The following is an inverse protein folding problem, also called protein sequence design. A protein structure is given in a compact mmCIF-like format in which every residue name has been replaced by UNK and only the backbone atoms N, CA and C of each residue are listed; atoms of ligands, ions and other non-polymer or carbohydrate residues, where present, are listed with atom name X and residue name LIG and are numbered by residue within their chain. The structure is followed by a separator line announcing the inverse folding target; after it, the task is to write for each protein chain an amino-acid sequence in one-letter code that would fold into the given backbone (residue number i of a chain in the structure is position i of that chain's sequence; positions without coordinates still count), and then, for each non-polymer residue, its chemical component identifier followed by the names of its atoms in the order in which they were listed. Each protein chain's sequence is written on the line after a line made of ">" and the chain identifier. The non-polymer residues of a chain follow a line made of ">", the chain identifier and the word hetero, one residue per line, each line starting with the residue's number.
data_IF_797282991518
#
_entry.id   IF_797282991518
#
_cell.length_a   1.000
_cell.length_b   1.000
_cell.length_c   1.000
_cell.angle_alpha   90.00
_cell.angle_beta   90.00
_cell.angle_gamma   90.00
#
_symmetry.space_group_name_H-M   'P 1'
#
loop_
_entity.id
_entity.type
_entity.pdbx_description
1 polymer ?
#
# COMPACT_ATOMS: atom_id res chain seq x y z
N UNK A 1 20.29 -14.27 -4.34
CA UNK A 1 21.15 -13.71 -3.39
C UNK A 1 20.28 -14.18 -2.18
N UNK A 2 21.12 -14.88 -1.42
CA UNK A 2 20.26 -15.25 -0.15
C UNK A 2 19.63 -14.05 0.91
N UNK A 3 18.68 -14.01 1.75
CA UNK A 3 18.72 -13.22 2.39
C UNK A 3 19.53 -13.43 3.89
N UNK A 4 20.05 -11.75 4.46
CA UNK A 4 20.85 -12.23 6.01
C UNK A 4 20.13 -13.21 6.87
N UNK A 5 20.68 -13.70 7.80
CA UNK A 5 19.65 -14.48 8.97
C UNK A 5 19.07 -13.30 9.76
N UNK A 6 19.79 -12.39 10.10
CA UNK A 6 18.89 -10.84 10.79
C UNK A 6 17.72 -10.63 9.74
N UNK A 7 17.50 -10.21 8.08
CA UNK A 7 16.41 -10.04 7.50
C UNK A 7 15.66 -11.18 7.06
N UNK A 8 15.78 -12.17 7.31
CA UNK A 8 15.43 -13.86 7.45
C UNK A 8 14.06 -14.04 8.76
N UNK A 9 15.22 -13.98 10.07
CA UNK A 9 14.47 -13.73 11.27
C UNK A 9 13.51 -12.34 11.51
N UNK A 10 13.30 -11.15 10.96
CA UNK A 10 12.74 -9.62 10.95
C UNK A 10 11.38 -10.51 9.98
N UNK A 11 11.63 -10.94 8.86
CA UNK A 11 10.48 -10.94 7.82
C UNK A 11 9.25 -12.56 8.86
N UNK A 12 10.03 -13.23 10.23
CA UNK A 12 9.20 -14.53 10.51
C UNK A 12 8.85 -13.66 12.03
N UNK A 13 9.13 -12.41 12.41
CA UNK A 13 8.27 -12.08 13.23
C UNK A 13 7.45 -10.89 12.34
N UNK A 14 7.66 -10.13 11.72
CA UNK A 14 6.84 -9.96 10.61
C UNK A 14 5.46 -10.69 10.00
N UNK A 15 6.08 -11.68 9.73
CA UNK A 15 4.93 -12.89 9.60
C UNK A 15 3.63 -12.90 10.36
N UNK A 16 4.56 -12.97 11.42
CA UNK A 16 4.01 -13.53 13.12
C UNK A 16 2.79 -12.75 13.41
N UNK A 17 3.71 -11.50 13.43
CA UNK A 17 2.88 -9.77 13.73
C UNK A 17 1.33 -9.77 13.17
N UNK A 18 1.76 -10.22 11.66
CA UNK A 18 0.75 -10.01 10.71
C UNK A 18 -0.26 -11.43 10.31
N UNK A 19 0.14 -12.64 11.01
CA UNK A 19 -0.91 -13.39 10.78
C UNK A 19 -1.63 -13.13 11.87
N UNK A 20 -0.72 -13.16 13.43
CA UNK A 20 -1.65 -13.03 14.64
C UNK A 20 -3.50 -12.13 14.51
N UNK A 21 -2.71 -11.20 13.71
CA UNK A 21 -4.25 -10.18 13.59
C UNK A 21 -4.81 -10.60 12.34
N UNK A 22 -4.42 -11.17 11.90
CA UNK A 22 -5.64 -12.16 10.35
C UNK A 22 -6.54 -13.38 11.69
N UNK A 23 -6.20 -13.59 12.08
CA UNK A 23 -6.39 -15.05 13.17
C UNK A 23 -7.47 -13.83 14.52
N UNK A 24 -6.99 -13.06 14.39
CA UNK A 24 -7.79 -12.41 15.50
C UNK A 24 -8.66 -11.40 15.33
N UNK A 25 -9.35 -11.35 13.95
CA UNK A 25 -10.57 -10.86 13.30
C UNK A 25 -10.11 -10.55 12.03
N UNK A 26 -9.17 -10.00 11.87
CA UNK A 26 -8.49 -8.73 10.45
C UNK A 26 -8.78 -9.67 9.21
N UNK A 27 -8.86 -11.19 9.63
CA UNK A 27 -9.41 -11.85 8.16
C UNK A 27 -10.76 -11.25 7.87
N UNK A 28 -11.79 -11.17 8.38
CA UNK A 28 -12.96 -10.51 8.18
C UNK A 28 -13.06 -9.49 7.78
N UNK A 29 -12.09 -8.88 7.51
CA UNK A 29 -12.12 -7.32 6.73
C UNK A 29 -11.41 -7.08 5.50
N UNK A 30 -10.73 -7.97 5.22
CA UNK A 30 -10.63 -8.63 3.86
C UNK A 30 -11.09 -9.31 2.62
N UNK A 31 -10.90 -8.79 1.59
CA UNK A 31 -12.13 -9.09 0.12
C UNK A 31 -12.49 -10.48 0.36
N UNK A 32 -13.12 -11.52 0.06
CA UNK A 32 -12.86 -12.83 0.10
C UNK A 32 -11.63 -13.75 -0.46
N UNK A 33 -11.21 -12.92 -1.80
CA UNK A 33 -10.61 -13.39 -3.04
C UNK A 33 -9.26 -12.94 -2.44
N UNK A 34 -9.02 -12.33 -1.29
CA UNK A 34 -7.27 -12.12 -0.69
C UNK A 34 -6.90 -13.50 -0.23
N UNK A 35 -6.29 -13.91 -1.23
CA UNK A 35 -5.15 -15.47 -1.33
C UNK A 35 -4.35 -15.52 -0.17
N UNK A 36 -4.72 -14.17 0.79
CA UNK A 36 -3.07 -14.36 1.83
C UNK A 36 -3.91 -14.08 3.47
N UNK A 37 -5.77 -14.02 3.14
CA UNK A 37 -6.75 -14.09 4.23
C UNK A 37 -6.22 -15.50 5.50
N UNK A 38 -5.97 -16.64 4.91
CA UNK A 38 -5.26 -18.09 5.71
C UNK A 38 -4.03 -17.56 6.44
N UNK A 39 -3.18 -17.46 5.47
CA UNK A 39 -1.83 -17.25 6.01
C UNK A 39 -0.99 -16.34 5.10
N UNK A 40 -0.31 -15.29 5.88
CA UNK A 40 0.35 -14.57 5.30
C UNK A 40 2.26 -14.79 5.26
N UNK A 41 2.91 -14.97 4.34
CA UNK A 41 4.27 -15.04 4.21
C UNK A 41 5.04 -14.21 3.19
N UNK A 42 5.82 -13.14 3.97
CA UNK A 42 6.71 -12.10 2.47
C UNK A 42 7.67 -13.19 1.94
N UNK A 43 7.91 -12.87 0.50
CA UNK A 43 8.83 -13.80 0.16
C UNK A 43 10.25 -12.65 -0.73
N UNK A 44 9.91 -11.38 -0.41
CA UNK A 44 10.57 -10.04 -1.24
C UNK A 44 10.34 -9.01 0.10
N UNK A 45 11.76 -8.60 0.30
CA UNK A 45 11.95 -6.91 1.02
C UNK A 45 12.72 -6.56 0.16
N UNK A 46 12.02 -5.12 0.59
CA UNK A 46 13.01 -3.43 -0.17
C UNK A 46 13.32 -3.03 0.93
N UNK A 47 14.83 -2.72 0.94
CA UNK A 47 15.11 -1.74 2.09
C UNK A 47 15.28 -0.25 1.60
N UNK A 48 15.02 0.60 2.39
CA UNK A 48 14.95 1.97 2.10
C UNK A 48 16.20 2.47 3.09
N UNK A 49 16.82 3.56 2.51
CA UNK A 49 17.55 4.50 3.51
C UNK A 49 17.13 5.64 3.29
N UNK A 50 16.66 6.42 4.63
CA UNK A 50 16.47 8.36 4.18
C UNK A 50 17.63 8.93 5.19
N UNK A 51 19.04 9.49 4.54
CA UNK A 51 19.81 9.74 5.33
C UNK A 51 19.52 11.02 6.20
N UNK A 52 18.68 11.83 5.79
CA UNK A 52 18.12 13.44 6.83
C UNK A 52 16.92 13.36 5.96
N UNK A 53 16.30 14.18 6.24
CA UNK A 53 14.79 15.18 6.06
C UNK A 53 14.81 15.47 5.25
N UNK A 54 15.40 15.97 4.20
CA UNK A 54 15.66 16.03 3.26
C UNK A 54 15.37 15.07 2.12
N UNK A 55 15.37 13.80 2.41
CA UNK A 55 15.51 12.44 1.65
C UNK A 55 14.06 11.68 1.59
N UNK A 56 13.31 11.80 0.81
CA UNK A 56 11.73 11.08 0.93
C UNK A 56 11.73 10.71 -0.16
N UNK A 57 10.35 9.88 -0.23
CA UNK A 57 9.72 9.07 -1.36
C UNK A 57 8.35 9.71 -2.03
N UNK A 58 8.32 10.28 -2.96
CA UNK A 58 7.19 10.68 -3.31
C UNK A 58 5.18 9.36 -3.35
N UNK A 59 4.12 10.19 -3.36
CA UNK A 59 3.18 9.84 -3.17
C UNK A 59 2.59 8.66 -4.59
N UNK A 60 3.32 7.24 -3.69
CA UNK A 60 2.78 6.26 -4.68
C UNK A 60 1.66 5.21 -4.11
N UNK A 61 1.42 4.42 -5.11
CA UNK A 61 0.90 2.80 -4.02
C UNK A 61 2.15 1.60 -5.22
N UNK A 62 2.19 0.68 -4.36
CA UNK A 62 2.82 0.03 -4.97
C UNK A 62 2.80 -1.19 -5.76
N UNK A 63 3.16 -1.31 -6.87
CA UNK A 63 3.63 -1.98 -8.49
C UNK A 63 2.52 -3.90 -7.70
N UNK A 64 1.14 -3.28 -8.20
CA UNK A 64 -0.04 -4.84 -8.08
C UNK A 64 0.64 -5.86 -8.76
N UNK A 65 1.60 -5.53 -10.11
CA UNK A 65 1.63 -7.16 -11.27
C UNK A 65 2.33 -8.15 -10.42
N UNK A 66 2.88 -8.02 -9.72
CA UNK A 66 3.32 -9.57 -9.15
C UNK A 66 2.94 -9.81 -7.59
N UNK A 67 2.36 -8.60 -6.78
CA UNK A 67 1.48 -8.81 -5.71
C UNK A 67 0.13 -9.24 -5.90
N UNK A 68 -0.58 -8.99 -7.12
CA UNK A 68 -1.87 -9.25 -7.08
C UNK A 68 -2.87 -8.29 -6.72
N UNK A 69 -4.09 -8.41 -6.58
CA UNK A 69 -5.21 -7.92 -6.20
C UNK A 69 -4.83 -8.10 -4.61
N UNK A 70 -5.29 -6.94 -3.76
CA UNK A 70 -5.66 -6.82 -2.49
C UNK A 70 -4.31 -7.26 -1.85
N UNK A 71 -3.22 -7.01 -2.14
CA UNK A 71 -1.90 -7.47 -1.15
C UNK A 71 -2.09 -6.56 -0.06
N UNK A 72 -1.82 -7.53 1.11
CA UNK A 72 -1.03 -7.03 2.73
C UNK A 72 0.50 -6.53 2.38
N UNK A 73 0.93 -5.84 2.52
CA UNK A 73 2.21 -5.22 2.99
C UNK A 73 2.47 -4.65 4.03
N UNK A 74 3.63 -4.93 4.62
CA UNK A 74 4.18 -4.95 5.94
C UNK A 74 5.36 -4.06 5.66
N UNK A 75 5.12 -2.99 6.71
CA UNK A 75 6.92 -1.84 6.60
C UNK A 75 6.92 -1.82 7.82
N UNK A 76 8.59 -2.43 8.70
CA UNK A 76 9.10 -2.09 9.49
C UNK A 76 9.97 -0.68 9.44
N UNK A 77 9.90 0.30 10.43
CA UNK A 77 10.56 2.04 10.78
C UNK A 77 11.67 1.31 11.00
N UNK A 78 13.02 1.56 11.32
CA UNK A 78 13.58 1.84 12.25
C UNK A 78 14.87 2.53 11.93
N UNK A 79 15.30 3.51 13.11
CA UNK A 79 16.05 4.84 13.04
C UNK A 79 15.50 5.70 13.25
N UNK A 80 15.38 7.04 12.86
CA UNK A 80 15.22 8.51 13.17
C UNK A 80 13.42 8.83 12.80
N UNK A 81 12.56 8.87 13.93
CA UNK A 81 11.08 9.19 13.55
C UNK A 81 11.11 9.93 11.78
N UNK A 82 10.19 9.07 10.92
CA UNK A 82 9.60 10.28 10.14
C UNK A 82 8.22 9.99 9.72
N UNK A 83 7.38 10.89 9.22
CA UNK A 83 6.04 11.02 8.59
C UNK A 83 6.34 10.03 7.30
N UNK A 84 5.29 9.21 7.49
CA UNK A 84 4.98 8.48 6.61
C UNK A 84 2.89 9.39 6.41
N UNK A 85 3.00 9.51 4.93
CA UNK A 85 1.51 10.28 4.90
C UNK A 85 1.07 9.31 3.58
N UNK A 86 0.09 8.99 4.18
CA UNK A 86 -1.41 8.43 3.28
C UNK A 86 -2.20 9.36 2.51
N UNK A 87 -2.41 9.19 1.48
CA UNK A 87 -3.65 10.20 0.51
C UNK A 87 -4.55 9.62 -0.50
N UNK A 88 -6.31 9.52 0.14
CA UNK A 88 -7.01 8.64 0.07
C UNK A 88 -7.43 9.19 -2.15
N UNK A 89 -7.34 8.09 -2.85
CA UNK A 89 -7.73 8.20 -3.95
C UNK A 89 -9.06 7.61 -4.59
N UNK A 90 -9.77 7.03 -3.31
CA UNK A 90 -11.04 6.56 -3.94
C UNK A 90 -11.85 6.36 -2.50
N UNK A 91 -13.13 6.39 -2.96
CA UNK A 91 -14.21 5.92 -2.03
C UNK A 91 -14.85 4.35 -1.73
N UNK A 92 -14.28 3.87 -0.67
CA UNK A 92 -14.93 2.42 -0.50
C UNK A 92 -15.31 1.61 0.43
N UNK A 93 -16.51 1.74 0.59
CA UNK A 93 -17.50 0.84 1.95
C UNK A 93 -16.42 -0.38 2.40
N UNK A 94 -16.10 -0.15 3.96
CA UNK A 94 -15.53 -1.15 4.50
C UNK A 94 -15.96 -1.03 5.47
N UNK A 95 -17.12 -0.76 6.25
CA UNK A 95 -18.23 -1.43 7.38
C UNK A 95 -19.57 -1.32 7.29
N UNK A 96 -20.22 -2.32 7.10
CA UNK A 96 -21.98 -2.82 7.44
C UNK A 96 -22.05 -2.47 8.83
N UNK A 97 -21.23 -3.39 9.76
CA UNK A 97 -21.47 -4.25 10.91
C UNK A 97 -21.52 -3.57 12.23
N UNK A 98 -22.22 -2.57 11.86
CA UNK A 98 -22.85 -1.73 13.40
C UNK A 98 -24.01 -1.29 12.77
N UNK A 99 -25.04 -1.85 13.19
CA UNK A 99 -26.75 -1.33 12.92
C UNK A 99 -26.52 0.36 14.04
N UNK A 100 -26.53 1.41 13.03
CA UNK A 100 -26.84 2.61 14.11
C UNK A 100 -26.95 3.87 13.24
N UNK A 101 -28.05 3.86 12.96
CA UNK A 101 -29.12 5.01 12.11
C UNK A 101 -28.35 6.17 12.91
N UNK A 102 -26.91 6.59 11.99
CA UNK A 102 -26.33 7.74 12.92
C UNK A 102 -25.13 8.40 11.56
N UNK A 103 -25.62 9.64 11.43
CA UNK A 103 -24.89 10.31 10.44
C UNK A 103 -23.68 10.44 11.24
N UNK A 104 -22.45 10.47 10.41
CA UNK A 104 -20.67 11.02 10.92
C UNK A 104 -20.15 9.64 11.27
N UNK A 105 -18.86 9.05 10.80
CA UNK A 105 -18.01 8.58 11.80
C UNK A 105 -17.07 9.40 12.35
N UNK A 106 -16.28 8.85 13.48
CA UNK A 106 -15.93 9.96 14.78
C UNK A 106 -14.43 10.39 14.48
N UNK A 107 -13.59 9.45 13.52
CA UNK A 107 -12.48 9.51 13.02
C UNK A 107 -12.29 10.27 11.95
N UNK A 108 -13.05 11.38 11.24
CA UNK A 108 -12.76 12.05 10.24
C UNK A 108 -12.38 13.25 10.77
N UNK A 109 -10.77 13.53 11.15
CA UNK A 109 -10.29 14.81 11.54
C UNK A 109 -11.05 15.28 11.29
N UNK A 110 -11.66 16.88 11.13
CA UNK A 110 -12.67 18.23 10.58
C UNK A 110 -11.29 18.10 9.52
N UNK A 111 -11.69 17.33 8.20
CA UNK A 111 -10.69 18.25 7.17
C UNK A 111 -11.90 19.44 6.72
N UNK A 112 -10.90 20.69 6.61
CA UNK A 112 -12.16 21.91 6.56
C UNK A 112 -12.35 21.80 4.48
N UNK A 113 -13.45 21.87 4.55
CA UNK A 113 -14.37 21.66 3.44
C UNK A 113 -13.41 22.65 2.43
N UNK A 114 -12.75 21.35 1.47
CA UNK A 114 -12.22 21.92 0.60
C UNK A 114 -11.10 21.68 -0.28
N UNK A 115 -10.74 20.48 0.90
CA UNK A 115 -9.61 19.53 0.29
C UNK A 115 -9.69 18.26 -0.71
N UNK A 116 -9.46 18.44 -1.35
CA UNK A 116 -9.41 16.93 -2.54
C UNK A 116 -8.61 15.37 -2.21
N UNK A 117 -8.25 15.72 -0.68
CA UNK A 117 -7.70 14.51 -0.34
C UNK A 117 -8.00 14.46 1.21
N UNK A 118 -8.61 13.18 1.21
CA UNK A 118 -8.51 12.50 2.70
C UNK A 118 -7.22 12.12 3.04
N UNK A 119 -6.12 13.10 4.06
CA UNK A 119 -4.56 12.70 4.41
C UNK A 119 -4.58 12.30 5.86
N UNK A 120 -3.64 11.13 5.87
CA UNK A 120 -3.88 10.93 7.10
C UNK A 120 -1.56 10.39 7.47
N UNK A 121 -1.16 11.54 8.37
CA UNK A 121 0.04 11.64 9.13
C UNK A 121 0.57 10.60 9.80
N UNK A 122 1.20 9.74 9.31
CA UNK A 122 1.66 8.56 10.86
C UNK A 122 3.22 9.32 11.05
N UNK A 123 3.32 9.69 12.08
CA UNK A 123 4.61 9.42 12.40
C UNK A 123 5.15 8.42 13.37
N UNK A 124 6.19 7.44 12.40
CA UNK A 124 6.66 6.33 12.03
C UNK A 124 8.40 6.13 13.34
N UNK A 125 7.76 5.79 14.26
CA UNK A 125 9.21 5.66 15.52
C UNK A 125 10.01 4.39 14.35
N UNK A 126 11.44 4.19 15.68
CA UNK A 126 12.03 2.63 15.60
C UNK A 126 11.07 1.79 15.92
N UNK A 127 11.45 0.62 15.44
CA UNK A 127 10.65 -0.37 16.13
C UNK A 127 9.52 -0.26 15.92
N UNK A 128 8.43 0.33 14.97
CA UNK A 128 7.28 0.32 14.72
C UNK A 128 7.12 -0.25 13.27
N UNK A 129 5.64 -1.60 13.61
CA UNK A 129 5.51 -2.40 12.25
C UNK A 129 4.40 -1.47 11.59
N UNK A 130 4.40 -0.96 10.63
CA UNK A 130 3.01 -0.25 10.06
C UNK A 130 2.59 -1.56 8.65
N UNK A 131 1.24 -1.71 9.18
CA UNK A 131 0.38 -2.48 8.23
C UNK A 131 -0.37 -2.17 7.04
N UNK A 132 0.13 -1.94 6.26
CA UNK A 132 -1.02 -1.46 5.10
C UNK A 132 -2.25 -2.84 4.76
N UNK A 133 -3.15 -3.48 4.87
CA UNK A 133 -4.32 -3.79 4.49
C UNK A 133 -4.77 -3.56 3.11
N UNK A 134 -5.25 -4.11 2.81
CA UNK A 134 -6.13 -4.50 1.68
C UNK A 134 -7.29 -3.24 2.02
N UNK A 135 -8.10 -2.29 1.18
CA UNK A 135 -7.38 -1.86 -0.20
C UNK A 135 -6.19 -0.60 0.01
N UNK A 136 -5.35 -0.90 0.92
CA UNK A 136 -4.48 0.10 0.89
C UNK A 136 -3.89 0.50 -0.68
N UNK A 137 -3.31 -0.39 -1.23
CA UNK A 137 -2.71 -0.38 -2.44
C UNK A 137 -3.47 0.36 -3.75
N UNK A 138 -4.72 -0.08 -3.92
CA UNK A 138 -5.90 0.25 -4.22
C UNK A 138 -6.47 1.62 -4.08
N UNK A 139 -6.77 2.04 -3.04
CA UNK A 139 -7.39 3.14 -2.94
C UNK A 139 -6.40 4.23 -2.07
N UNK A 140 -5.24 4.23 -2.05
CA UNK A 140 -4.47 5.50 -1.06
C UNK A 140 -3.50 5.32 -1.60
N UNK A 141 -2.76 6.25 -1.78
CA UNK A 141 -1.40 6.44 -2.08
C UNK A 141 -0.19 6.76 -0.94
N UNK A 142 1.03 6.41 -0.81
CA UNK A 142 1.81 7.09 0.45
C UNK A 142 3.35 7.25 0.08
N UNK A 143 3.62 8.29 0.87
CA UNK A 143 4.64 8.77 0.91
C UNK A 143 5.72 9.01 2.12
N UNK A 144 6.70 9.16 2.23
CA UNK A 144 7.90 9.81 3.04
C UNK A 144 8.05 10.84 2.77
N UNK A 145 7.54 12.03 3.58
CA UNK A 145 7.94 13.72 3.80
C UNK A 145 9.17 13.66 3.40
N UNK A 146 9.62 14.56 2.62
CA UNK A 146 10.65 15.53 3.07
C UNK A 146 10.07 16.84 4.05
N UNK A 147 11.05 16.56 4.57
CA UNK A 147 11.03 17.76 6.33
C UNK A 147 12.40 18.57 6.47
N UNK A 148 12.35 19.93 6.68
CA UNK A 148 13.41 20.31 7.26
C UNK A 148 13.01 20.58 9.10
N UNK A 149 11.48 20.35 9.59
CA UNK A 149 11.58 20.81 11.16
C UNK A 149 12.22 19.78 11.43
N UNK A 150 12.05 19.70 12.62
CA UNK A 150 13.09 18.98 13.51
C UNK A 150 12.50 17.44 14.11
N UNK A 151 12.85 16.48 13.58
CA UNK A 151 12.52 15.10 14.22
C UNK A 151 13.18 14.59 15.25
N UNK A 152 12.49 13.53 16.04
CA UNK A 152 13.07 12.44 17.07
C UNK A 152 14.74 11.94 16.60
N UNK A 153 15.63 12.30 16.64
CA UNK A 153 16.81 11.43 16.18
C UNK A 153 17.05 10.03 16.20
N UNK A 154 17.45 9.30 16.44
CA UNK A 154 17.79 7.88 16.98
C UNK A 154 19.45 8.19 17.70
N UNK A 155 19.28 7.26 18.57
CA UNK A 155 20.54 7.51 19.78
C UNK A 155 22.18 6.90 18.79
N UNK A 156 21.96 5.64 17.85
CA UNK A 156 22.50 5.22 16.87
C UNK A 156 23.10 5.39 15.33
N UNK A 157 21.75 6.07 14.62
CA UNK A 157 21.87 6.01 13.59
C UNK A 157 21.48 7.53 13.15
N UNK A 158 21.13 8.48 14.18
CA UNK A 158 21.25 10.14 14.53
C UNK A 158 19.97 10.17 13.80
N UNK A 159 20.14 11.07 12.18
CA UNK A 159 19.09 11.91 11.50
C UNK A 159 18.58 10.51 10.85
N UNK A 160 19.41 9.47 10.04
CA UNK A 160 18.94 7.80 9.32
C UNK A 160 17.84 7.40 10.24
N UNK A 161 16.73 7.13 8.73
CA UNK A 161 15.83 6.38 8.99
C UNK A 161 16.13 4.98 8.64
N UNK A 162 15.82 3.86 8.29
CA UNK A 162 15.70 2.66 7.75
C UNK A 162 14.37 2.21 7.71
N UNK A 163 13.95 1.44 6.63
CA UNK A 163 12.70 0.74 6.26
C UNK A 163 12.73 -0.47 5.22
N UNK A 164 12.50 -1.51 6.12
CA UNK A 164 12.49 -2.96 5.29
C UNK A 164 10.56 -3.09 5.23
N UNK A 165 10.27 -2.82 3.57
CA UNK A 165 9.16 -3.18 3.22
C UNK A 165 9.03 -4.69 2.68
N UNK A 166 8.34 -5.67 3.65
CA UNK A 166 7.73 -6.63 2.96
C UNK A 166 6.73 -7.27 2.55
N UNK A 167 7.14 -8.15 1.60
CA UNK A 167 6.31 -8.43 0.06
C UNK A 167 5.90 -9.70 0.04
N UNK A 168 4.45 -10.28 0.19
CA UNK A 168 4.42 -11.52 -0.45
C UNK A 168 3.91 -11.05 -2.42
N UNK A 169 5.35 -12.04 -3.36
CA UNK A 169 5.27 -11.37 -4.40
C UNK A 169 3.70 -13.61 -4.93
N UNK A 170 2.93 -13.07 -5.58
CA UNK A 170 1.91 -13.81 -5.26
C UNK A 170 2.84 -14.70 -6.58
N UNK A 171 2.91 -16.80 -6.43
CA UNK A 171 3.61 -17.03 -7.60
C UNK A 171 1.80 -17.09 -8.51
N UNK A 172 2.86 -17.21 -10.18
CA UNK A 172 1.48 -17.30 -10.92
C UNK A 172 1.55 -15.98 -11.70
N UNK A 173 1.55 -14.92 -10.67
CA UNK A 173 0.67 -13.74 -11.03
C UNK A 173 1.78 -13.01 -12.28
N UNK A 174 2.76 -13.11 -12.19
CA UNK A 174 4.22 -12.76 -12.80
C UNK A 174 4.38 -13.06 -14.47
N UNK A 175 3.37 -14.28 -14.27
CA UNK A 175 3.45 -15.22 -16.05
C UNK A 175 1.95 -14.69 -16.41
N UNK A 176 0.95 -14.07 -15.62
CA UNK A 176 -0.26 -13.50 -16.57
C UNK A 176 -0.72 -12.21 -17.02
N UNK A 177 0.84 -11.52 -16.77
CA UNK A 177 0.77 -10.39 -17.40
C UNK A 177 1.57 -9.93 -18.72
N UNK A 178 0.26 -9.61 -19.26
CA UNK A 178 -0.07 -9.62 -20.83
C UNK A 178 1.48 -8.85 -21.50
N UNK A 179 1.92 -8.75 -22.43
CA UNK A 179 2.53 -8.13 -23.25
C UNK A 179 2.13 -6.87 -24.03
N UNK A 180 2.38 -5.83 -23.83
CA UNK A 180 2.17 -4.33 -24.43
C UNK A 180 2.33 -4.47 -25.95
N UNK A 181 1.71 -3.78 -26.61
CA UNK A 181 2.06 -3.49 -28.45
C UNK A 181 3.44 -3.10 -28.24
N UNK A 182 4.11 -2.42 -27.19
CA UNK A 182 5.59 -1.96 -27.51
C UNK A 182 6.56 -3.16 -26.70
N UNK A 183 5.85 -4.27 -26.93
CA UNK A 183 6.66 -5.18 -26.36
C UNK A 183 7.25 -5.99 -25.21
N UNK A 184 6.90 -4.59 -24.40
CA UNK A 184 7.24 -4.42 -22.66
C UNK A 184 6.15 -5.11 -22.01
N UNK A 185 5.79 -5.73 -21.04
CA UNK A 185 5.45 -6.05 -19.37
C UNK A 185 4.42 -4.88 -19.49
N UNK A 186 2.92 -5.19 -19.23
CA UNK A 186 2.24 -4.48 -18.74
C UNK A 186 1.98 -4.27 -17.88
N UNK A 187 1.26 -3.23 -17.02
CA UNK A 187 1.75 -2.96 -15.44
C UNK A 187 -0.12 -3.15 -14.73
N UNK A 188 -0.35 -3.91 -13.84
CA UNK A 188 -1.52 -4.08 -13.56
C UNK A 188 -1.68 -2.63 -12.56
N UNK A 189 -2.92 -2.01 -12.13
CA UNK A 189 -3.21 -0.82 -11.93
C UNK A 189 -4.85 -1.31 -11.12
N UNK A 190 -5.17 -0.74 -10.22
CA UNK A 190 -6.71 -0.96 -9.98
C UNK A 190 -7.24 0.60 -10.34
N UNK A 191 -8.63 0.18 -10.66
CA UNK A 191 -9.73 1.47 -11.35
C UNK A 191 -9.91 2.33 -10.02
N UNK A 192 -9.47 3.53 -10.79
CA UNK A 192 -8.90 4.58 -10.11
C UNK A 192 -10.21 5.74 -10.74
N UNK A 193 -11.34 5.99 -10.43
CA UNK A 193 -12.33 6.55 -10.57
C UNK A 193 -11.75 8.00 -11.31
N UNK A 194 -12.18 8.56 -12.15
CA UNK A 194 -11.77 10.45 -12.84
C UNK A 194 -12.70 11.26 -12.14
N UNK A 195 -13.93 10.91 -10.71
CA UNK A 195 -13.99 12.45 -10.30
C UNK A 195 -13.76 12.46 -9.23
N UNK A 196 -13.38 13.70 -8.61
CA UNK A 196 -13.08 14.27 -7.06
C UNK A 196 -13.86 13.32 -6.01
N UNK A 197 -12.83 12.69 -5.09
CA UNK A 197 -13.42 11.75 -4.30
C UNK A 197 -14.43 12.38 -3.57
N UNK A 198 -15.01 13.63 -3.32
CA UNK A 198 -16.42 14.31 -2.80
C UNK A 198 -17.44 14.02 -3.00
N UNK A 199 -17.38 13.48 -4.62
CA UNK A 199 -18.47 13.10 -5.54
C UNK A 199 -18.33 11.56 -6.06
N UNK A 200 -17.20 10.84 -5.48
CA UNK A 200 -17.57 9.32 -5.85
C UNK A 200 -18.49 9.04 -4.96
N UNK A 201 -19.33 8.20 -5.52
CA UNK A 201 -20.38 7.03 -4.82
C UNK A 201 -19.47 6.00 -4.27
N UNK A 202 -19.54 5.52 -2.87
CA UNK A 202 -19.18 4.37 -2.19
C UNK A 202 -19.07 3.04 -2.90
N UNK A 203 -17.90 2.62 -3.09
CA UNK A 203 -18.29 0.81 -3.81
C UNK A 203 -17.42 0.03 -3.11
N UNK A 204 -18.31 -1.00 -3.08
CA UNK A 204 -17.54 -2.50 -2.44
C UNK A 204 -16.51 -3.43 -3.60
N UNK A 205 -16.50 -2.97 -4.77
CA UNK A 205 -15.73 -3.82 -5.98
C UNK A 205 -14.75 -3.16 -6.12
N UNK A 206 -13.68 -3.89 -6.20
CA UNK A 206 -12.10 -3.44 -6.54
C UNK A 206 -12.19 -4.17 -8.29
N UNK A 207 -11.85 -3.26 -9.24
CA UNK A 207 -11.61 -3.39 -10.71
C UNK A 207 -9.87 -3.39 -11.00
N UNK A 208 -9.73 -4.11 -11.97
CA UNK A 208 -8.00 -4.00 -11.97
C UNK A 208 -8.14 -4.00 -13.70
N UNK A 209 -6.76 -3.19 -14.11
CA UNK A 209 -6.37 -3.52 -15.31
C UNK A 209 -4.91 -3.32 -15.32
N UNK A 210 -4.85 -3.85 -17.11
CA UNK A 210 -3.03 -4.05 -17.03
C UNK A 210 -3.06 -2.98 -18.44
N UNK A 211 -2.26 -2.02 -18.04
CA UNK A 211 -2.04 -0.80 -19.15
C UNK A 211 -0.21 -0.75 -19.35
N UNK A 212 -0.12 0.06 -20.41
CA UNK A 212 1.02 0.39 -21.03
C UNK A 212 1.68 1.59 -19.90
N UNK A 213 2.67 1.56 -19.43
CA UNK A 213 3.49 1.96 -18.30
C UNK A 213 4.88 2.71 -19.24
N UNK A 214 4.84 3.95 -19.19
CA UNK A 214 6.01 4.70 -19.98
C UNK A 214 6.94 4.61 -18.99
N UNK A 215 8.48 4.10 -19.24
CA UNK A 215 9.83 4.36 -18.89
C UNK A 215 10.59 5.20 -19.03
N UNK A 216 9.93 6.59 -19.23
CA UNK A 216 10.21 7.66 -18.98
C UNK A 216 11.91 7.76 -20.13
N UNK A 217 12.19 7.11 -20.62
CA UNK A 217 13.73 7.03 -21.58
C UNK A 217 13.56 6.89 -22.68
N UNK A 218 12.57 6.24 -23.82
CA UNK A 218 12.22 6.50 -25.14
C UNK A 218 11.45 6.39 -25.51
N UNK A 219 9.94 5.92 -24.91
CA UNK A 219 8.38 5.91 -25.68
C UNK A 219 7.52 6.43 -25.05
N UNK A 220 6.74 7.31 -25.52
CA UNK A 220 5.36 7.62 -24.83
C UNK A 220 4.53 5.95 -24.66
N UNK A 221 3.24 6.05 -23.54
CA UNK A 221 2.61 4.85 -23.55
C UNK A 221 1.78 4.52 -24.97
N UNK A 222 1.90 3.33 -25.23
CA UNK A 222 1.52 2.76 -26.34
C UNK A 222 0.05 2.40 -26.39
N UNK A 223 -0.87 3.10 -25.19
CA UNK A 223 -2.18 2.88 -25.38
C UNK A 223 -2.69 1.49 -24.81
N UNK A 224 -2.01 0.69 -24.46
CA UNK A 224 -2.42 -0.38 -24.40
C UNK A 224 -3.19 -0.78 -22.99
N UNK A 225 -4.27 -1.18 -23.07
CA UNK A 225 -4.76 -1.25 -22.40
C UNK A 225 -5.90 -2.84 -22.18
N UNK A 226 -5.98 -3.44 -21.04
CA UNK A 226 -6.46 -4.81 -20.97
C UNK A 226 -7.32 -4.77 -19.50
N UNK A 227 -8.87 -5.24 -19.62
CA UNK A 227 -9.37 -5.47 -18.18
C UNK A 227 -8.94 -6.84 -17.90
N UNK A 228 -8.54 -6.48 -16.26
CA UNK A 228 -8.56 -8.05 -15.46
C UNK A 228 -9.64 -8.34 -15.30
N UNK A 229 -10.05 -9.78 -15.47
CA UNK A 229 -11.29 -10.22 -15.57
C UNK A 229 -12.01 -10.30 -14.07
N UNK A 230 -10.65 -10.63 -13.11
CA UNK A 230 -10.86 -10.93 -11.69
C UNK A 230 -11.59 -9.48 -11.21
N UNK A 231 -12.19 -9.00 -10.19
CA UNK A 231 -12.76 -8.00 -9.49
C UNK A 231 -12.85 -8.56 -8.37
N UNK A 232 -12.44 -7.57 -7.36
CA UNK A 232 -12.01 -8.46 -5.75
C UNK A 232 -13.38 -7.70 -4.44
N UNK A 233 -14.04 -8.35 -4.59
CA UNK A 233 -14.92 -7.76 -3.47
C UNK A 233 -15.13 -7.36 -1.83
N UNK A 234 -14.71 -6.53 -1.46
CA UNK A 234 -14.74 -5.98 -0.01
C UNK A 234 -15.80 -6.28 0.64
N UNK A 235 -15.51 -6.81 2.01
CA UNK A 235 -16.27 -7.75 3.04
C UNK A 235 -17.08 -6.40 3.19
#
# INVERSE_FOLDING_TARGET
>A
MQASPALERAAELVALAVNARLQSGGAAMLPLEAADRQAWRPNCAVANCYASGAVGMAAHSDRMTALGPCPIIASLSLGATRCFRLHRTQRVDLWEGAGGTGSGSPHDTAVAAGADVVRVDLQLAHNQLLVMWPPTQETWKHEVTKTSKPFTLHKRSGATRFNLTFRRMKPGWEHRVPTCRCGRPAVMKAHVPKQPIQQQQPTRQLRYYYACESDGRTKASCGFFVDVPHVATLA
#
